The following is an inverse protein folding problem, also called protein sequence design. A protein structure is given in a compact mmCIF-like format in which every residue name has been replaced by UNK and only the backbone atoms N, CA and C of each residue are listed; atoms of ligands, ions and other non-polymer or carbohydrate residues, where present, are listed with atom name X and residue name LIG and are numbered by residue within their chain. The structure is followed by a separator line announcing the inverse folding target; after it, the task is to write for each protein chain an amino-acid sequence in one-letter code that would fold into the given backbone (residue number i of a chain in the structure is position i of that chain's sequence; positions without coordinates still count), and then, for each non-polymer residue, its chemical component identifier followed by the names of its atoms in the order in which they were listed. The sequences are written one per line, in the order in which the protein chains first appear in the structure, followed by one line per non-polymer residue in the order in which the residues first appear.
data_IF_279295332561
#
_entry.id   IF_279295332561
#
_cell.length_a   1.000
_cell.length_b   1.000
_cell.length_c   1.000
_cell.angle_alpha   90.00
_cell.angle_beta   90.00
_cell.angle_gamma   90.00
#
_symmetry.space_group_name_H-M   'P 1'
#
loop_
_entity.id
_entity.type
_entity.pdbx_description
1 polymer ?
#
# COMPACT_ATOMS: atom_id res chain seq x y z
N UNK A 1 36.10 25.94 42.90
CA UNK A 1 35.26 26.73 42.06
C UNK A 1 35.48 25.92 40.31
N UNK A 2 34.47 26.11 39.94
CA UNK A 2 33.92 25.46 38.26
C UNK A 2 34.43 23.74 38.36
N UNK A 3 33.76 22.73 37.56
CA UNK A 3 32.17 23.07 36.73
C UNK A 3 32.01 21.66 36.79
N UNK A 4 30.67 21.61 37.00
CA UNK A 4 30.08 20.15 35.87
C UNK A 4 29.61 19.82 34.56
N UNK A 5 30.36 19.13 33.62
CA UNK A 5 29.90 19.16 32.16
C UNK A 5 29.09 17.87 32.15
N UNK A 6 27.80 18.27 32.01
CA UNK A 6 26.55 17.25 31.41
C UNK A 6 27.19 16.70 30.18
N UNK A 7 27.12 15.51 30.22
CA UNK A 7 27.25 14.57 28.68
C UNK A 7 25.97 13.20 28.44
N UNK A 8 24.79 14.27 28.25
CA UNK A 8 23.44 13.67 28.60
C UNK A 8 22.48 14.70 27.89
N UNK A 9 22.54 15.44 26.61
CA UNK A 9 21.24 15.89 25.89
C UNK A 9 21.30 15.77 24.24
N UNK A 10 22.46 15.42 23.40
CA UNK A 10 22.30 15.19 22.58
C UNK A 10 21.52 13.84 21.78
N UNK A 11 21.49 12.83 22.35
CA UNK A 11 20.60 11.88 21.89
C UNK A 11 19.20 11.91 22.03
N UNK A 12 18.32 12.84 22.51
CA UNK A 12 17.21 13.07 22.99
C UNK A 12 16.83 14.18 21.45
N UNK A 13 17.26 14.33 20.70
CA UNK A 13 16.67 14.87 19.56
C UNK A 13 16.77 14.15 17.92
N UNK A 14 17.50 13.24 18.10
CA UNK A 14 17.76 12.23 16.79
C UNK A 14 16.07 11.53 16.58
N UNK A 15 15.28 11.29 17.36
CA UNK A 15 14.28 10.55 17.84
C UNK A 15 13.04 10.95 17.46
N UNK A 16 12.92 12.26 17.48
CA UNK A 16 11.43 13.13 16.91
C UNK A 16 11.62 13.27 15.11
N UNK A 17 13.11 13.14 14.79
CA UNK A 17 13.13 13.76 13.37
C UNK A 17 13.03 12.17 12.39
N UNK A 18 12.89 11.20 12.73
CA UNK A 18 13.33 9.99 12.07
C UNK A 18 11.54 9.59 11.60
N UNK A 19 10.56 10.14 12.91
CA UNK A 19 9.22 9.66 12.34
C UNK A 19 8.37 10.64 11.90
N UNK A 20 9.06 11.55 11.15
CA UNK A 20 8.59 12.60 9.71
C UNK A 20 9.13 12.00 8.85
N UNK A 21 9.53 10.85 8.63
CA UNK A 21 9.62 10.52 7.13
C UNK A 21 8.90 9.15 6.35
N UNK A 22 7.79 9.97 5.36
CA UNK A 22 6.60 9.18 4.78
C UNK A 22 7.55 7.68 4.93
N UNK A 23 6.60 6.88 5.34
CA UNK A 23 6.59 5.37 4.78
C UNK A 23 6.18 4.93 3.50
N UNK A 24 7.33 4.85 2.55
CA UNK A 24 6.70 4.21 1.21
C UNK A 24 6.66 2.45 1.22
N UNK A 25 5.23 2.51 1.45
CA UNK A 25 4.67 1.27 1.32
C UNK A 25 4.96 0.04 -0.05
N UNK A 26 5.73 -0.40 -0.55
CA UNK A 26 5.90 -1.15 -2.00
C UNK A 26 4.26 -1.91 -1.82
N UNK A 27 3.14 -1.68 -2.92
CA UNK A 27 2.09 -2.51 -3.45
C UNK A 27 2.70 -3.91 -3.12
N UNK A 28 1.83 -4.69 -2.44
CA UNK A 28 2.25 -5.98 -2.72
C UNK A 28 1.73 -6.59 -4.02
N UNK A 29 2.03 -7.64 -4.72
CA UNK A 29 1.68 -8.67 -5.64
C UNK A 29 1.46 -9.78 -5.00
N UNK A 30 0.04 -10.02 -5.10
CA UNK A 30 -0.96 -11.30 -4.51
C UNK A 30 -0.94 -12.11 -5.74
N UNK A 31 -0.78 -12.94 -5.39
CA UNK A 31 -0.52 -14.61 -6.29
C UNK A 31 -1.54 -15.04 -5.67
N UNK A 32 -2.45 -15.20 -7.03
CA UNK A 32 -3.64 -16.47 -6.89
C UNK A 32 -3.30 -17.71 -7.81
N UNK A 33 -4.17 -18.85 -7.87
CA UNK A 33 -3.70 -19.65 -8.94
C UNK A 33 -4.25 -19.19 -10.51
N UNK A 34 -3.06 -19.34 -11.34
CA UNK A 34 -3.07 -18.73 -12.34
C UNK A 34 -3.28 -16.98 -12.74
N UNK A 35 -2.86 -16.37 -11.65
CA UNK A 35 -3.12 -14.91 -11.72
C UNK A 35 -2.37 -13.84 -10.57
N UNK A 36 -1.84 -13.33 -11.31
CA UNK A 36 -1.48 -12.08 -10.50
C UNK A 36 -1.97 -11.08 -10.11
N UNK A 37 -2.40 -10.51 -9.00
CA UNK A 37 -3.18 -9.00 -9.18
C UNK A 37 -2.55 -7.82 -8.58
N UNK A 38 -2.48 -6.57 -8.35
CA UNK A 38 -1.78 -5.99 -7.32
C UNK A 38 -2.63 -4.82 -7.59
N UNK A 39 -2.60 -3.55 -6.63
CA UNK A 39 -3.12 -2.19 -6.36
C UNK A 39 -1.81 -1.33 -6.91
N UNK A 40 -2.51 -0.38 -8.04
CA UNK A 40 -1.67 0.63 -8.21
C UNK A 40 -2.32 2.05 -8.26
N UNK A 41 -1.10 2.82 -7.97
CA UNK A 41 -1.72 4.25 -7.22
C UNK A 41 -1.11 5.07 -8.47
N UNK A 42 -1.68 6.47 -8.89
CA UNK A 42 -1.04 7.68 -9.86
C UNK A 42 -0.01 7.39 -8.97
N UNK A 43 0.08 7.96 -7.46
CA UNK A 43 1.28 8.55 -6.86
C UNK A 43 1.70 7.40 -5.65
N UNK A 44 2.92 7.83 -5.50
CA UNK A 44 3.30 7.47 -4.36
C UNK A 44 2.64 7.54 -3.40
N UNK A 45 2.20 6.53 -2.27
CA UNK A 45 1.77 6.84 -0.95
C UNK A 45 0.03 7.14 -1.08
N UNK A 46 -0.34 7.32 0.13
CA UNK A 46 -1.88 7.63 0.24
C UNK A 46 -1.98 8.74 1.38
N UNK A 47 -2.31 10.41 1.19
CA UNK A 47 -2.43 11.41 1.81
C UNK A 47 -3.56 11.29 3.18
N UNK A 48 -4.27 11.10 4.29
CA UNK A 48 -4.78 11.03 5.36
C UNK A 48 -5.88 12.68 4.58
N UNK A 49 -7.22 12.11 4.66
CA UNK A 49 -8.42 12.78 3.95
C UNK A 49 -8.14 13.95 2.32
N UNK A 50 -7.45 13.14 1.60
CA UNK A 50 -6.93 13.55 0.05
C UNK A 50 -7.69 12.27 -0.62
N UNK A 51 -8.52 12.11 -1.09
CA UNK A 51 -9.03 11.31 -2.14
C UNK A 51 -7.64 10.37 -3.24
N UNK A 52 -7.45 9.50 -2.84
CA UNK A 52 -6.73 8.71 -3.87
C UNK A 52 -7.26 7.85 -4.80
N UNK A 53 -6.43 7.74 -6.34
CA UNK A 53 -7.50 7.38 -7.51
C UNK A 53 -6.03 5.46 -7.23
N UNK A 54 -6.95 4.65 -6.95
CA UNK A 54 -6.51 3.45 -7.21
C UNK A 54 -6.92 2.58 -8.32
N UNK A 55 -6.12 2.18 -8.73
CA UNK A 55 -6.42 0.63 -10.16
C UNK A 55 -6.18 -0.73 -9.27
N UNK A 56 -6.47 -1.76 -10.20
CA UNK A 56 -6.44 -3.28 -9.58
C UNK A 56 -5.31 -3.48 -11.04
N UNK A 57 -4.64 -3.79 -11.00
CA UNK A 57 -4.12 -4.53 -11.77
C UNK A 57 -4.30 -6.31 -12.20
N UNK A 58 -5.11 -6.86 -12.74
CA UNK A 58 -5.06 -8.29 -12.68
C UNK A 58 -4.32 -8.75 -14.14
N UNK A 59 -3.33 -9.35 -14.04
CA UNK A 59 -2.53 -10.47 -15.08
C UNK A 59 -2.51 -11.76 -14.81
N UNK A 60 -3.37 -12.24 -16.09
CA UNK A 60 -3.64 -13.78 -16.38
C UNK A 60 -2.04 -14.71 -16.52
N UNK A 61 -2.24 -15.71 -16.20
CA UNK A 61 -0.97 -16.97 -16.80
C UNK A 61 -1.68 -16.43 -18.49
N UNK A 62 -0.92 -17.06 -19.57
CA UNK A 62 -1.51 -17.26 -20.98
C UNK A 62 -2.39 -18.41 -20.94
N UNK A 63 -3.25 -18.35 -21.78
CA UNK A 63 -4.22 -19.08 -21.73
C UNK A 63 -5.92 -18.83 -20.48
N UNK A 64 -5.36 -18.30 -19.99
CA UNK A 64 -6.29 -18.11 -18.69
C UNK A 64 -6.77 -16.88 -18.74
N UNK A 65 -8.16 -16.82 -18.91
CA UNK A 65 -8.90 -15.31 -18.87
C UNK A 65 -10.20 -14.79 -17.72
N UNK A 66 -10.38 -14.45 -17.03
CA UNK A 66 -11.12 -13.38 -16.45
C UNK A 66 -12.47 -12.78 -16.83
N UNK A 67 -13.75 -13.46 -16.64
CA UNK A 67 -15.13 -12.62 -17.14
C UNK A 67 -14.77 -11.09 -16.55
N UNK A 68 -15.78 -11.12 -17.64
CA UNK A 68 -16.19 -9.36 -17.41
C UNK A 68 -16.98 -9.07 -16.27
N UNK A 69 -17.53 -8.28 -15.68
CA UNK A 69 -18.29 -7.41 -15.18
C UNK A 69 -20.27 -8.11 -16.09
N UNK A 70 -20.38 -8.36 -16.68
CA UNK A 70 -21.39 -8.62 -17.62
C UNK A 70 -20.94 -9.76 -18.14
N UNK A 71 -20.68 -10.54 -17.34
CA UNK A 71 -20.55 -12.39 -17.85
C UNK A 71 -21.54 -13.12 -18.43
N UNK A 72 -22.90 -12.53 -18.63
CA UNK A 72 -23.66 -13.56 -19.16
C UNK A 72 -23.76 -15.03 -18.07
N UNK A 73 -24.75 -15.76 -18.64
CA UNK A 73 -25.00 -16.91 -18.08
C UNK A 73 -23.41 -17.78 -17.90
N UNK A 74 -22.34 -17.23 -18.55
CA UNK A 74 -20.89 -18.40 -18.97
C UNK A 74 -19.94 -18.01 -17.41
N UNK A 75 -19.82 -17.38 -16.26
CA UNK A 75 -19.39 -16.97 -15.58
C UNK A 75 -19.47 -16.08 -14.09
N UNK A 76 -18.76 -16.44 -13.20
CA UNK A 76 -19.03 -15.42 -11.86
C UNK A 76 -17.40 -14.10 -12.34
N UNK A 77 -18.11 -13.22 -12.24
CA UNK A 77 -17.33 -11.77 -12.47
C UNK A 77 -16.80 -12.05 -11.31
N UNK A 78 -15.37 -11.13 -11.42
CA UNK A 78 -14.30 -10.78 -9.86
C UNK A 78 -15.52 -9.80 -9.04
N UNK A 79 -15.37 -10.25 -8.14
CA UNK A 79 -15.61 -9.36 -7.20
C UNK A 79 -14.88 -8.60 -6.18
N UNK A 80 -14.46 -6.90 -5.83
CA UNK A 80 -13.77 -6.04 -5.63
C UNK A 80 -14.71 -5.97 -4.10
N UNK A 81 -14.37 -6.13 -3.04
CA UNK A 81 -14.86 -5.86 -1.55
C UNK A 81 -13.40 -4.79 -0.75
N UNK A 82 -13.97 -3.93 -0.56
CA UNK A 82 -12.77 -2.73 0.43
C UNK A 82 -13.49 -3.57 1.64
N UNK A 83 -12.38 -3.40 2.17
CA UNK A 83 -12.14 -3.64 4.07
C UNK A 83 -11.29 -2.23 4.76
N UNK A 84 -12.26 -1.50 5.62
CA UNK A 84 -11.78 -0.61 6.19
C UNK A 84 -11.72 -1.17 7.54
N UNK A 85 -10.37 -0.93 8.25
CA UNK A 85 -10.74 -1.00 9.72
C UNK A 85 -11.34 0.45 10.48
N UNK A 86 -12.10 0.45 11.49
CA UNK A 86 -11.95 1.51 12.38
C UNK A 86 -11.21 2.02 12.68
#
# INVERSE_FOLDING_TARGET
MKLVYSYSFSLLLIIPLLSSLPVVALGDILQFPHVEAEFVTEREGVTPGIAAEVALRIKPEAGWHLYWRNSGDSGASPKLTWKVED
#
